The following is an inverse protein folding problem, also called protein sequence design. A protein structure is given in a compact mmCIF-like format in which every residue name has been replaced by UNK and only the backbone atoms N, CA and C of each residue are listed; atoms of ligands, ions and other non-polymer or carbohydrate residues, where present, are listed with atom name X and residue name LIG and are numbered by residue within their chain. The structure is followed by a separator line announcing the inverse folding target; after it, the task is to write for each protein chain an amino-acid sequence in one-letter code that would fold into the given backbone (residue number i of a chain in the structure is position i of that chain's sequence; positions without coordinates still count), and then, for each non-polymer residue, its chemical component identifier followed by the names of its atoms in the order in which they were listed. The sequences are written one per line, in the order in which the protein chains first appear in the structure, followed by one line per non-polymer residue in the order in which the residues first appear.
data_IF_768864447526
#
_entry.id   IF_768864447526
#
_cell.length_a   1.000
_cell.length_b   1.000
_cell.length_c   1.000
_cell.angle_alpha   90.00
_cell.angle_beta   90.00
_cell.angle_gamma   90.00
#
_symmetry.space_group_name_H-M   'P 1'
#
loop_
_entity.id
_entity.type
_entity.pdbx_description
1 polymer ?
#
# COMPACT_ATOMS: atom_id res chain seq x y z
N UNK A 1 40.45 34.81 -11.31
CA UNK A 1 41.05 33.19 -11.39
C UNK A 1 40.48 33.36 -10.19
N UNK A 2 40.49 34.05 -8.85
CA UNK A 2 40.51 33.99 -7.61
C UNK A 2 39.22 33.14 -6.68
N UNK A 3 38.00 33.63 -7.47
CA UNK A 3 36.87 33.19 -7.38
C UNK A 3 36.18 32.20 -7.33
N UNK A 4 37.15 31.14 -8.91
CA UNK A 4 36.73 30.20 -9.40
C UNK A 4 37.09 29.00 -8.65
N UNK A 5 38.77 29.17 -8.01
CA UNK A 5 39.48 28.46 -7.14
C UNK A 5 38.59 28.54 -6.06
N UNK A 6 38.30 29.29 -4.91
CA UNK A 6 37.37 29.30 -3.91
C UNK A 6 35.91 28.58 -4.36
N UNK A 7 35.30 28.82 -5.50
CA UNK A 7 34.26 28.27 -5.63
C UNK A 7 34.14 26.39 -5.82
N UNK A 8 35.52 26.29 -6.67
CA UNK A 8 35.62 24.94 -6.52
C UNK A 8 36.54 24.18 -5.17
N UNK A 9 37.53 24.52 -4.29
CA UNK A 9 37.61 24.34 -3.19
C UNK A 9 36.15 23.84 -2.38
N UNK A 10 35.26 24.65 -2.23
CA UNK A 10 33.73 24.47 -1.33
C UNK A 10 33.03 23.14 -2.41
N UNK A 11 33.38 22.70 -3.58
CA UNK A 11 32.00 22.42 -4.39
C UNK A 11 32.38 21.39 -4.34
N UNK A 12 34.08 20.70 -4.88
CA UNK A 12 34.19 19.41 -5.04
C UNK A 12 34.06 18.52 -3.72
N UNK A 13 34.70 18.75 -2.25
CA UNK A 13 33.87 18.02 -1.50
C UNK A 13 32.82 18.55 -0.71
N UNK A 14 31.61 18.83 -1.25
CA UNK A 14 30.44 19.27 -1.57
C UNK A 14 29.87 18.29 -2.60
N UNK A 15 30.61 18.21 -3.62
CA UNK A 15 29.65 16.48 -4.73
C UNK A 15 30.21 15.25 -4.05
N UNK A 16 31.78 15.20 -3.14
CA UNK A 16 32.20 14.46 -3.23
C UNK A 16 31.11 13.21 -1.73
N UNK A 17 31.12 14.63 -0.71
CA UNK A 17 30.02 14.10 0.69
C UNK A 17 28.39 14.27 -0.15
N UNK A 18 27.67 14.90 -0.90
CA UNK A 18 26.78 14.34 -1.69
C UNK A 18 26.85 13.19 -2.15
N UNK A 19 27.53 12.78 -3.03
CA UNK A 19 27.87 11.61 -3.70
C UNK A 19 28.17 10.50 -2.86
N UNK A 20 28.96 10.73 -1.51
CA UNK A 20 29.22 9.33 0.07
C UNK A 20 27.68 9.77 0.45
N UNK A 21 26.76 10.49 0.47
CA UNK A 21 25.88 10.43 0.77
C UNK A 21 24.10 10.10 0.30
N UNK A 22 24.83 10.15 -1.15
CA UNK A 22 23.55 9.69 -2.29
C UNK A 22 24.13 8.19 -1.73
N UNK A 23 25.74 7.42 -1.94
CA UNK A 23 25.80 6.37 -1.89
C UNK A 23 25.25 5.34 -1.00
N UNK A 24 25.37 6.14 0.13
CA UNK A 24 25.35 5.54 2.03
C UNK A 24 23.80 6.02 2.15
N UNK A 25 22.81 6.98 1.78
CA UNK A 25 21.89 6.58 1.64
C UNK A 25 21.39 5.79 -0.36
N UNK A 26 21.86 4.66 -0.06
CA UNK A 26 20.83 4.10 -0.34
C UNK A 26 19.15 4.44 0.15
N UNK A 27 18.89 4.78 -0.28
CA UNK A 27 17.20 5.04 -0.16
C UNK A 27 17.07 3.26 -0.14
N UNK A 28 17.00 2.84 0.56
CA UNK A 28 16.04 1.58 0.56
C UNK A 28 14.93 1.99 0.00
N UNK A 29 14.89 2.29 -0.92
CA UNK A 29 14.06 1.50 -2.40
C UNK A 29 13.64 0.16 -1.38
N UNK A 30 12.33 0.11 -0.48
CA UNK A 30 12.00 -0.76 0.09
C UNK A 30 11.59 -2.19 -0.68
N UNK A 31 11.85 -2.56 -2.02
CA UNK A 31 11.69 -3.40 -2.89
C UNK A 31 11.87 -5.01 -2.20
N UNK A 32 10.65 -5.25 -2.22
CA UNK A 32 10.55 -6.68 -1.87
C UNK A 32 11.66 -7.30 -0.78
N UNK A 33 11.07 -6.84 0.57
CA UNK A 33 10.66 -7.48 1.05
C UNK A 33 9.52 -7.65 1.07
N UNK A 34 8.93 -8.98 0.37
CA UNK A 34 8.22 -9.52 0.34
C UNK A 34 8.43 -10.57 1.90
N UNK A 35 7.51 -9.61 2.97
CA UNK A 35 7.29 -10.12 3.99
C UNK A 35 5.51 -10.87 3.71
N UNK A 36 5.32 -11.78 3.01
CA UNK A 36 4.57 -12.44 2.87
C UNK A 36 4.15 -12.49 4.25
N UNK A 37 3.65 -11.30 4.64
CA UNK A 37 3.09 -11.95 6.28
C UNK A 37 1.80 -13.01 6.21
N UNK A 38 2.47 -13.87 7.11
CA UNK A 38 1.78 -14.77 7.21
C UNK A 38 0.21 -14.85 7.20
N UNK A 39 -0.51 -15.64 6.18
CA UNK A 39 -1.93 -15.87 6.36
C UNK A 39 -2.42 -15.81 7.48
N UNK A 40 -3.41 -15.41 8.02
CA UNK A 40 -4.13 -15.22 9.16
C UNK A 40 -5.57 -15.78 8.80
N UNK A 41 -5.55 -17.07 9.16
CA UNK A 41 -6.84 -18.01 9.34
C UNK A 41 -7.82 -17.54 10.00
N UNK A 42 -8.51 -17.18 9.89
CA UNK A 42 -9.80 -16.40 10.73
C UNK A 42 -10.46 -18.07 11.47
N UNK A 43 -10.49 -18.23 13.15
CA UNK A 43 -10.80 -19.74 13.04
C UNK A 43 -12.28 -20.02 13.44
N UNK A 44 -13.00 -20.87 13.06
CA UNK A 44 -14.46 -20.76 13.11
C UNK A 44 -15.11 -20.71 13.81
N UNK A 45 -16.35 -19.98 14.28
CA UNK A 45 -17.67 -19.89 15.48
C UNK A 45 -16.93 -17.87 15.22
N UNK A 46 -15.93 -17.19 14.66
CA UNK A 46 -15.96 -16.11 14.47
C UNK A 46 -16.68 -15.25 13.44
N UNK A 47 -17.16 -14.00 13.56
CA UNK A 47 -17.74 -13.54 12.52
C UNK A 47 -17.22 -13.08 11.48
N UNK A 48 -16.87 -13.77 10.43
CA UNK A 48 -16.07 -13.68 8.91
C UNK A 48 -16.08 -11.91 8.59
N UNK A 49 -15.10 -11.41 8.28
CA UNK A 49 -15.24 -10.18 7.62
C UNK A 49 -15.16 -10.62 6.42
N UNK A 50 -16.03 -9.49 5.76
CA UNK A 50 -15.93 -9.20 4.28
C UNK A 50 -16.02 -7.86 3.61
N UNK A 51 -15.95 -7.51 2.37
CA UNK A 51 -15.56 -6.46 2.14
C UNK A 51 -16.38 -6.44 0.32
N UNK A 52 -16.98 -4.70 0.26
CA UNK A 52 -17.52 -4.83 -1.36
C UNK A 52 -16.29 -3.74 -1.44
N UNK A 53 -15.98 -3.53 -3.06
CA UNK A 53 -15.57 -2.31 -3.52
C UNK A 53 -15.99 -1.33 -4.85
N UNK A 54 -15.98 -0.21 -4.98
CA UNK A 54 -16.67 0.47 -5.81
C UNK A 54 -15.27 0.92 -6.69
N UNK A 55 -15.41 1.57 -7.76
CA UNK A 55 -14.19 2.35 -8.15
C UNK A 55 -14.65 3.23 -9.41
N UNK A 56 -14.92 4.32 -9.07
CA UNK A 56 -15.45 5.90 -9.90
C UNK A 56 -14.41 6.23 -10.45
N UNK A 57 -14.77 7.25 -11.69
CA UNK A 57 -13.89 8.03 -12.39
C UNK A 57 -14.32 9.80 -12.33
N UNK A 58 -13.66 10.68 -11.87
CA UNK A 58 -14.26 11.92 -11.74
C UNK A 58 -13.79 12.73 -13.27
N UNK A 59 -14.43 13.71 -13.10
CA UNK A 59 -14.45 15.28 -14.31
C UNK A 59 -12.83 15.10 -14.04
N UNK A 60 -12.32 15.16 -13.68
CA UNK A 60 -10.43 15.83 -13.50
C UNK A 60 -9.65 14.22 -14.05
N UNK A 61 -10.36 13.07 -14.44
CA UNK A 61 -9.82 12.36 -14.46
C UNK A 61 -9.25 10.76 -13.10
N UNK A 62 -9.06 11.66 -12.38
CA UNK A 62 -8.88 10.79 -11.32
C UNK A 62 -9.63 9.98 -10.86
N UNK A 63 -9.33 8.65 -10.15
CA UNK A 63 -10.04 7.61 -9.55
C UNK A 63 -10.10 7.51 -8.46
N UNK A 64 -11.30 7.34 -7.84
CA UNK A 64 -11.73 7.06 -6.64
C UNK A 64 -11.83 5.63 -6.17
N UNK A 65 -11.34 4.95 -5.40
CA UNK A 65 -12.14 3.51 -4.69
C UNK A 65 -12.49 3.84 -3.39
N UNK A 66 -13.78 3.10 -3.70
CA UNK A 66 -14.66 3.03 -2.25
C UNK A 66 -14.82 1.55 -1.43
N UNK A 67 -14.60 1.17 -0.32
CA UNK A 67 -14.38 -0.13 0.34
C UNK A 67 -15.32 0.04 1.65
N UNK A 68 -16.44 -0.64 1.33
CA UNK A 68 -17.19 -1.38 2.55
C UNK A 68 -16.73 -2.43 3.09
N UNK A 69 -17.13 -2.44 4.46
CA UNK A 69 -16.79 -3.63 4.89
C UNK A 69 -17.45 -3.84 5.89
N UNK A 70 -17.56 -5.27 6.28
CA UNK A 70 -19.10 -6.16 7.20
C UNK A 70 -18.24 -7.24 8.46
N UNK A 71 -18.39 -6.93 9.69
CA UNK A 71 -17.63 -7.58 10.46
C UNK A 71 -16.07 -7.38 10.76
N UNK A 72 -15.87 -6.20 10.32
CA UNK A 72 -14.28 -5.58 10.30
C UNK A 72 -14.72 -4.30 10.69
N UNK A 73 -12.88 -3.62 11.26
CA UNK A 73 -12.91 -2.39 12.39
C UNK A 73 -11.37 -2.08 11.28
N UNK A 74 -11.62 -1.10 10.72
CA UNK A 74 -10.14 -0.01 10.94
C UNK A 74 -9.83 -0.02 12.10
N UNK A 75 -8.79 0.08 12.45
CA UNK A 75 -7.49 0.07 13.81
C UNK A 75 -6.22 0.65 13.27
N UNK A 76 -6.10 1.98 13.06
CA UNK A 76 -4.87 2.37 12.19
C UNK A 76 -3.80 2.34 13.58
N UNK A 77 -4.36 2.74 14.54
CA UNK A 77 -3.75 2.62 15.98
C UNK A 77 -3.03 1.46 16.06
N UNK A 78 -3.18 0.46 15.80
CA UNK A 78 -3.09 -0.94 16.17
C UNK A 78 -2.37 -1.34 15.30
N UNK A 79 -1.74 -1.10 14.04
CA UNK A 79 -1.47 -1.59 12.77
C UNK A 79 0.27 -1.79 12.72
N UNK A 80 1.08 -3.06 12.70
CA UNK A 80 2.41 -3.28 12.62
C UNK A 80 2.28 -3.68 14.36
N UNK A 81 1.28 -3.99 15.02
CA UNK A 81 0.92 -4.79 16.21
C UNK A 81 1.50 -6.68 16.09
N UNK A 82 2.26 -6.98 16.43
CA UNK A 82 2.47 -8.82 16.13
C UNK A 82 1.55 -9.55 16.20
N UNK A 83 0.06 -9.13 17.44
CA UNK A 83 -0.89 -9.95 17.42
C UNK A 83 -1.44 -10.26 16.62
N UNK A 84 -2.05 -10.93 16.30
CA UNK A 84 -2.98 -11.40 15.29
C UNK A 84 -4.56 -10.60 15.48
N UNK A 85 -5.25 -10.14 14.35
CA UNK A 85 -6.34 -9.85 15.14
C UNK A 85 -7.77 -10.31 13.85
N UNK A 86 -8.35 -10.64 13.95
CA UNK A 86 -9.57 -11.61 13.40
C UNK A 86 -10.74 -10.53 12.58
N UNK A 87 -11.07 -9.22 13.04
CA UNK A 87 -12.15 -8.33 12.91
C UNK A 87 -11.67 -6.89 13.08
N UNK A 88 -10.39 -6.32 12.77
CA UNK A 88 -9.73 -5.51 13.25
C UNK A 88 -8.32 -5.61 12.40
N UNK A 89 -8.25 -3.84 11.89
CA UNK A 89 -6.88 -4.10 10.72
C UNK A 89 -7.16 -2.87 10.11
N UNK A 90 -6.10 -3.13 8.70
CA UNK A 90 -6.22 -2.18 7.89
C UNK A 90 -6.36 -3.25 6.03
N UNK A 91 -6.69 -2.47 5.03
CA UNK A 91 -6.86 -2.98 4.06
C UNK A 91 -5.73 -2.61 3.02
N UNK A 92 -4.66 -3.66 1.84
CA UNK A 92 -4.14 -3.50 1.29
C UNK A 92 -4.57 -3.32 -0.37
N UNK A 93 -4.24 -1.96 -0.83
CA UNK A 93 -4.71 -2.10 -2.10
C UNK A 93 -3.95 -2.53 -3.31
N UNK A 94 -4.05 -2.86 -4.27
CA UNK A 94 -3.06 -3.29 -5.38
C UNK A 94 -3.86 -3.11 -6.54
N UNK A 95 -2.91 -2.58 -7.50
CA UNK A 95 -2.85 -2.21 -9.02
C UNK A 95 -2.27 -2.91 -9.73
N UNK A 96 -3.00 -3.68 -11.00
CA UNK A 96 -2.32 -4.39 -11.70
C UNK A 96 -1.20 -5.30 -11.31
N UNK A 97 -1.93 -6.19 -9.94
CA UNK A 97 -0.46 -6.92 -9.30
C UNK A 97 0.40 -6.26 -8.41
N UNK A 98 0.45 -4.84 -8.28
CA UNK A 98 1.24 -4.10 -8.01
C UNK A 98 0.49 -3.53 -6.83
N UNK A 99 1.38 -4.11 -5.05
CA UNK A 99 0.63 -2.96 -4.32
C UNK A 99 1.15 -1.73 -4.48
N UNK A 100 0.06 -0.84 -4.00
CA UNK A 100 -0.06 0.87 -4.17
C UNK A 100 0.15 1.50 -2.60
N UNK A 101 -0.83 0.52 -1.55
CA UNK A 101 -1.00 1.69 -0.71
C UNK A 101 -1.67 0.81 0.69
N UNK A 102 -1.95 1.31 1.81
CA UNK A 102 -2.62 0.43 3.20
C UNK A 102 -3.59 1.78 2.94
N UNK A 103 -4.96 1.24 3.54
CA UNK A 103 -6.20 1.79 3.53
C UNK A 103 -6.92 1.88 5.11
N UNK A 104 -6.78 2.72 5.86
CA UNK A 104 -7.46 2.94 6.90
C UNK A 104 -9.06 3.08 7.25
N UNK A 105 -9.54 3.05 6.02
CA UNK A 105 -10.83 3.91 5.88
C UNK A 105 -11.75 3.27 4.89
N UNK A 106 -12.61 4.23 4.32
CA UNK A 106 -13.53 3.77 3.04
C UNK A 106 -13.23 4.49 2.11
N UNK A 107 -12.34 5.40 1.59
CA UNK A 107 -11.99 6.17 0.45
C UNK A 107 -10.50 5.95 0.29
N UNK A 108 -10.12 5.63 -0.93
CA UNK A 108 -8.88 6.32 -1.48
C UNK A 108 -8.43 6.81 -2.67
N UNK A 109 -7.92 7.89 -2.94
CA UNK A 109 -7.69 7.85 -4.39
C UNK A 109 -6.57 7.25 -5.24
N UNK A 110 -6.96 6.42 -5.91
CA UNK A 110 -6.05 5.97 -6.90
C UNK A 110 -5.48 6.71 -8.20
N UNK A 111 -5.79 8.31 -8.42
CA UNK A 111 -5.34 9.46 -9.20
C UNK A 111 -4.81 8.51 -10.75
N UNK A 112 -4.10 8.95 -11.32
CA UNK A 112 -4.79 8.67 -12.74
C UNK A 112 -4.12 6.69 -12.88
N UNK A 113 -5.22 5.92 -13.68
CA UNK A 113 -4.50 4.48 -14.27
C UNK A 113 -4.21 4.61 -15.72
N UNK A 114 -3.97 3.40 -15.68
CA UNK A 114 -3.09 3.06 -17.12
C UNK A 114 -4.12 3.23 -18.14
N UNK A 115 -4.10 3.36 -19.64
CA UNK A 115 -4.99 3.25 -20.68
C UNK A 115 -5.85 2.16 -20.64
N UNK A 116 -6.62 1.60 -20.82
CA UNK A 116 -7.06 0.46 -21.04
C UNK A 116 -7.68 -0.26 -19.46
N UNK A 117 -7.74 -1.57 -19.70
CA UNK A 117 -7.98 -2.07 -18.28
C UNK A 117 -6.98 -2.34 -17.59
N UNK A 118 -7.75 -1.96 -15.62
CA UNK A 118 -6.96 -2.25 -14.80
C UNK A 118 -7.27 -2.63 -13.83
N UNK A 119 -6.73 -4.08 -13.04
CA UNK A 119 -7.25 -4.71 -12.38
C UNK A 119 -6.82 -4.19 -10.80
N UNK A 120 -7.66 -3.70 -10.27
CA UNK A 120 -7.75 -3.20 -8.49
C UNK A 120 -8.54 -4.55 -7.46
N UNK A 121 -7.44 -4.59 -6.77
CA UNK A 121 -7.64 -5.73 -5.45
C UNK A 121 -7.43 -5.34 -3.93
N UNK A 122 -8.56 -5.48 -3.32
CA UNK A 122 -8.10 -4.92 -1.86
C UNK A 122 -8.15 -6.26 -1.20
N UNK A 123 -7.51 -6.78 -0.27
CA UNK A 123 -7.43 -7.27 1.03
C UNK A 123 -7.58 -6.77 2.22
N UNK A 124 -8.42 -7.40 3.13
CA UNK A 124 -8.24 -6.93 4.40
C UNK A 124 -7.25 -7.94 5.19
N UNK A 125 -6.36 -7.13 6.25
CA UNK A 125 -5.07 -7.67 6.69
C UNK A 125 -5.64 -7.22 7.95
N UNK A 126 -4.92 -8.75 9.05
CA UNK A 126 -4.98 -8.18 10.50
C UNK A 126 -3.87 -7.01 10.92
N UNK A 127 -3.63 -6.97 12.24
CA UNK A 127 -2.90 -5.86 12.72
C UNK A 127 -1.34 -5.89 12.57
N UNK A 128 -1.30 -7.35 12.36
CA UNK A 128 0.17 -7.65 12.15
C UNK A 128 0.77 -7.79 10.98
N UNK A 129 -0.38 -7.76 10.07
CA UNK A 129 -0.51 -7.15 8.65
C UNK A 129 -0.43 -8.29 7.44
N UNK A 130 -1.14 -9.65 8.22
CA UNK A 130 -1.52 -11.21 7.89
C UNK A 130 -2.04 -10.53 6.91
N UNK A 131 -2.70 -11.19 5.79
CA UNK A 131 -3.87 -11.16 5.38
C UNK A 131 -4.83 -12.10 5.66
N UNK A 132 -5.96 -11.80 6.22
CA UNK A 132 -7.45 -12.46 6.26
C UNK A 132 -7.65 -13.48 5.34
N UNK A 133 -7.69 -15.02 5.63
CA UNK A 133 -8.02 -16.00 5.40
C UNK A 133 -9.05 -16.68 5.97
N UNK A 134 -10.39 -17.27 5.33
CA UNK A 134 -11.46 -18.05 6.23
C UNK A 134 -11.47 -19.40 4.97
N UNK A 135 -11.89 -20.24 5.61
CA UNK A 135 -11.46 -20.96 4.78
C UNK A 135 -10.53 -21.85 3.66
N UNK A 136 -9.30 -21.41 3.93
CA UNK A 136 -8.11 -21.23 2.88
C UNK A 136 -8.63 -20.64 1.81
N UNK A 137 -9.48 -19.28 1.99
CA UNK A 137 -9.99 -18.37 1.08
C UNK A 137 -9.80 -16.83 1.69
N UNK A 138 -8.99 -16.32 0.97
CA UNK A 138 -8.33 -14.58 1.29
C UNK A 138 -9.81 -13.81 1.24
N UNK A 139 -9.96 -13.33 1.97
CA UNK A 139 -10.89 -12.24 2.57
C UNK A 139 -10.53 -10.99 1.48
N UNK A 140 -11.07 -10.95 0.53
CA UNK A 140 -10.54 -10.08 -0.98
C UNK A 140 -11.77 -9.80 -1.40
N UNK A 141 -11.28 -8.75 -2.07
CA UNK A 141 -12.34 -8.22 -3.68
C UNK A 141 -11.47 -7.63 -4.63
N UNK A 142 -11.84 -7.92 -5.91
CA UNK A 142 -11.31 -7.32 -7.46
C UNK A 142 -12.48 -6.97 -8.02
N UNK A 143 -11.85 -5.60 -8.99
CA UNK A 143 -12.76 -5.15 -10.20
C UNK A 143 -11.62 -4.93 -10.97
N UNK A 144 -12.43 -5.45 -12.40
CA UNK A 144 -11.42 -4.20 -13.50
C UNK A 144 -12.03 -3.29 -14.10
N UNK A 145 -11.45 -2.15 -13.85
CA UNK A 145 -12.13 -0.80 -15.10
C UNK A 145 -11.38 -0.17 -15.93
N UNK A 146 -11.66 0.23 -16.88
CA UNK A 146 -11.35 0.38 -18.19
C UNK A 146 -11.17 1.99 -18.54
N UNK A 147 -9.99 2.69 -18.44
CA UNK A 147 -9.30 3.88 -18.54
C UNK A 147 -9.27 4.61 -20.13
N UNK A 148 -10.59 5.26 -20.55
CA UNK A 148 -10.28 5.47 -22.27
C UNK A 148 -9.14 5.73 -23.12
#
# INVERSE_FOLDING_TARGET
MQRLRSFLIFFIPFVLFFMYFTTNNEHNSSSASHMQHDAVEIPDGYNVPSLDINVTQDLSGSWLLKVVTTNFAFAPEKAGMDTQSFNEGHAHIYVNGKKVNRLYGEFYNLDSLKKGKNEIIVTLNSNNHGALYYQGLPVQESVIVDNP
#
